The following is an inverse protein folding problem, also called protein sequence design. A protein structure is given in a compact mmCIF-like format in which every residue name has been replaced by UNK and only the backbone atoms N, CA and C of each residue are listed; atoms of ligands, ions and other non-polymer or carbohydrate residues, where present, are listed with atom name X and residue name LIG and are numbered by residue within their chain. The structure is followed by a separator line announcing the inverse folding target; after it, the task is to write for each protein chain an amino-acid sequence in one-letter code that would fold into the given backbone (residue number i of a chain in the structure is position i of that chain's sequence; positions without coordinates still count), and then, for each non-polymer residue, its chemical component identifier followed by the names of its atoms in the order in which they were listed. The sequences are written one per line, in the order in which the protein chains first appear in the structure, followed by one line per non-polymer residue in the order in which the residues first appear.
data_IF_279899532849
#
_entry.id   IF_279899532849
#
_cell.length_a   1.000
_cell.length_b   1.000
_cell.length_c   1.000
_cell.angle_alpha   90.00
_cell.angle_beta   90.00
_cell.angle_gamma   90.00
#
_symmetry.space_group_name_H-M   'P 1'
#
loop_
_entity.id
_entity.type
_entity.pdbx_description
1 polymer ?
#
# COMPACT_ATOMS: atom_id res chain seq x y z
N UNK A 1 -12.61 36.87 -11.25
CA UNK A 1 -12.87 35.53 -11.21
C UNK A 1 -12.40 34.42 -10.29
N UNK A 2 -12.90 34.45 -9.62
CA UNK A 2 -12.42 33.14 -8.69
C UNK A 2 -11.27 31.93 -8.81
N UNK A 3 -10.53 31.78 -8.66
CA UNK A 3 -9.57 31.09 -8.77
C UNK A 3 -10.22 29.57 -8.78
N UNK A 4 -10.99 28.93 -9.63
CA UNK A 4 -11.17 27.18 -9.31
C UNK A 4 -10.65 26.84 -8.40
N UNK A 5 -11.18 26.60 -6.99
CA UNK A 5 -9.91 25.88 -5.73
C UNK A 5 -9.25 24.53 -6.07
N UNK A 6 -8.43 24.41 -6.38
CA UNK A 6 -7.27 23.40 -6.53
C UNK A 6 -7.35 22.15 -5.62
N UNK A 7 -8.90 21.74 -5.92
CA UNK A 7 -9.00 20.91 -4.74
C UNK A 7 -9.60 19.36 -5.47
N UNK A 8 -8.49 18.38 -5.38
CA UNK A 8 -8.31 17.14 -6.41
C UNK A 8 -8.36 16.10 -5.10
N UNK A 9 -8.40 14.67 -5.64
CA UNK A 9 -7.95 13.90 -5.06
C UNK A 9 -6.67 13.65 -4.06
N UNK A 10 -5.58 14.09 -4.70
CA UNK A 10 -4.29 14.24 -4.48
C UNK A 10 -4.71 15.51 -2.57
N UNK A 11 -5.22 16.50 -3.19
CA UNK A 11 -5.23 16.99 -1.92
C UNK A 11 -6.35 17.10 -0.73
N UNK A 12 -7.30 16.23 -1.37
CA UNK A 12 -8.80 15.86 -0.24
C UNK A 12 -8.58 14.46 0.34
N UNK A 13 -7.52 13.75 -0.43
CA UNK A 13 -7.86 12.14 0.31
C UNK A 13 -5.96 11.79 0.39
N UNK A 14 -5.52 12.07 -0.66
CA UNK A 14 -3.58 10.99 -0.91
C UNK A 14 -3.15 11.92 0.25
N UNK A 15 -2.80 13.35 0.08
CA UNK A 15 -2.11 13.89 1.16
C UNK A 15 -2.40 13.42 2.71
N UNK A 16 -3.60 13.78 3.06
CA UNK A 16 -3.99 13.47 4.45
C UNK A 16 -4.18 12.18 4.55
N UNK A 17 -3.94 11.10 4.06
CA UNK A 17 -3.72 9.17 4.42
C UNK A 17 -2.46 9.30 4.64
N UNK A 18 -1.62 9.63 3.54
CA UNK A 18 -0.24 9.83 3.74
C UNK A 18 0.70 10.32 5.12
N UNK A 19 -0.32 11.89 5.81
CA UNK A 19 0.15 12.03 7.06
C UNK A 19 -0.54 11.37 8.10
N UNK A 20 -1.62 10.71 7.65
CA UNK A 20 -2.18 9.66 8.69
C UNK A 20 -1.66 8.55 8.62
N UNK A 21 -0.73 7.80 7.64
CA UNK A 21 0.20 6.48 7.69
C UNK A 21 1.35 7.24 8.45
N UNK A 22 2.18 8.15 8.53
CA UNK A 22 3.21 9.08 9.51
C UNK A 22 2.16 8.95 10.80
N UNK A 23 1.69 9.60 11.27
CA UNK A 23 1.20 9.11 12.34
C UNK A 23 1.30 8.13 13.54
N UNK A 24 0.97 6.94 12.01
CA UNK A 24 1.28 5.32 12.55
C UNK A 24 2.75 4.73 12.65
N UNK A 25 3.47 5.70 12.62
CA UNK A 25 5.61 5.73 12.80
C UNK A 25 5.78 4.98 11.43
N UNK A 26 5.57 5.28 9.94
CA UNK A 26 6.07 5.22 8.81
C UNK A 26 6.35 6.47 8.42
N UNK A 27 7.53 5.78 8.29
CA UNK A 27 8.61 7.43 7.41
C UNK A 27 8.37 7.44 5.88
N UNK A 28 8.29 8.69 5.42
CA UNK A 28 7.55 8.98 3.76
C UNK A 28 9.11 9.13 3.40
N UNK A 29 9.04 8.66 2.06
CA UNK A 29 10.01 8.91 1.39
C UNK A 29 9.73 10.22 0.01
N UNK A 30 10.53 11.22 0.02
CA UNK A 30 10.29 12.14 -0.91
C UNK A 30 9.97 11.44 -2.64
N UNK A 31 9.28 12.32 -3.37
CA UNK A 31 9.06 11.45 -4.64
C UNK A 31 10.97 11.92 -5.37
N UNK A 32 11.55 13.03 -5.39
CA UNK A 32 13.30 12.98 -5.71
C UNK A 32 14.13 12.16 -4.95
N UNK A 33 13.65 11.23 -3.67
CA UNK A 33 14.65 10.77 -2.70
C UNK A 33 15.00 9.87 -3.05
N UNK A 34 16.80 9.76 -2.75
CA UNK A 34 17.45 8.07 -3.62
C UNK A 34 17.04 7.24 -3.20
N UNK A 35 16.09 6.75 -2.50
CA UNK A 35 15.50 5.30 -2.27
C UNK A 35 14.65 5.16 -3.56
N UNK A 36 14.06 6.36 -3.74
CA UNK A 36 12.99 6.32 -4.91
C UNK A 36 13.97 6.02 -6.15
N UNK A 37 15.08 7.03 -6.14
CA UNK A 37 15.87 7.01 -7.47
C UNK A 37 16.52 6.12 -7.86
N UNK A 38 17.02 5.39 -6.83
CA UNK A 38 17.88 3.90 -6.95
C UNK A 38 17.22 2.26 -6.70
N UNK A 39 15.93 2.73 -6.73
CA UNK A 39 14.67 0.91 -6.93
C UNK A 39 14.93 0.14 -7.87
N UNK A 40 15.46 -0.97 -7.52
CA UNK A 40 14.60 -1.89 -8.74
C UNK A 40 13.73 -1.77 -9.72
N UNK A 41 14.06 -1.10 -11.16
CA UNK A 41 12.92 -0.79 -12.21
C UNK A 41 11.69 -1.86 -12.37
N UNK A 42 12.54 -3.18 -12.43
CA UNK A 42 11.53 -4.24 -12.23
C UNK A 42 10.43 -4.55 -11.34
N UNK A 43 10.86 -4.26 -10.50
CA UNK A 43 9.78 -4.50 -9.17
C UNK A 43 9.70 -3.90 -8.09
N UNK A 44 10.12 -1.96 -8.41
CA UNK A 44 10.06 -1.01 -7.60
C UNK A 44 10.96 -1.53 -6.11
N UNK A 45 11.51 -2.51 -5.96
CA UNK A 45 12.17 -2.88 -4.46
C UNK A 45 13.19 -1.88 -3.79
N UNK A 46 13.49 -1.38 -3.06
CA UNK A 46 14.38 -0.36 -2.53
C UNK A 46 15.44 -1.44 -2.22
N UNK A 47 16.34 -0.99 -3.51
CA UNK A 47 17.36 -2.16 -3.29
C UNK A 47 18.54 -1.77 -1.86
N UNK A 48 18.54 -0.57 -1.94
CA UNK A 48 19.42 -0.30 -0.44
C UNK A 48 18.90 -0.58 0.75
N UNK A 49 17.70 -0.30 0.91
CA UNK A 49 17.23 -0.52 1.88
C UNK A 49 16.73 -1.96 2.34
N UNK A 50 16.48 -3.04 0.99
CA UNK A 50 16.30 -4.66 1.36
C UNK A 50 17.60 -4.82 1.70
N UNK A 51 18.53 -4.82 1.18
CA UNK A 51 19.63 -5.18 1.41
C UNK A 51 20.29 -5.09 3.33
N UNK A 52 20.09 -3.86 3.19
CA UNK A 52 20.41 -3.42 4.90
C UNK A 52 19.77 -3.89 5.74
N UNK A 53 18.39 -4.44 5.87
CA UNK A 53 17.72 -5.00 6.93
C UNK A 53 17.76 -6.39 6.57
N UNK A 54 18.23 -7.01 5.55
CA UNK A 54 17.94 -8.56 5.07
C UNK A 54 19.19 -8.81 5.99
N UNK A 55 20.09 -8.25 5.63
CA UNK A 55 21.94 -8.53 5.94
C UNK A 55 21.80 -8.72 7.61
N UNK A 56 21.33 -7.25 8.03
CA UNK A 56 20.52 -6.98 9.46
C UNK A 56 19.94 -8.25 10.12
N UNK A 57 19.26 -9.05 9.78
CA UNK A 57 18.23 -10.42 10.12
C UNK A 57 19.37 -11.71 9.45
N UNK A 58 20.00 -11.48 8.52
CA UNK A 58 20.90 -12.80 8.08
C UNK A 58 22.40 -12.29 7.93
N UNK A 59 23.00 -12.21 9.57
CA UNK A 59 24.39 -11.31 9.46
C UNK A 59 25.12 -12.45 9.34
N UNK A 60 24.75 -13.64 8.61
CA UNK A 60 26.16 -15.05 8.31
C UNK A 60 26.10 -14.70 6.79
N UNK A 61 25.10 -13.68 6.32
CA UNK A 61 25.05 -13.71 4.57
C UNK A 61 26.20 -12.93 4.19
N UNK A 62 26.85 -12.55 2.79
CA UNK A 62 27.61 -11.69 2.43
C UNK A 62 26.62 -10.90 0.90
N UNK A 63 27.15 -9.77 0.66
CA UNK A 63 26.35 -9.60 -0.15
C UNK A 63 26.32 -9.86 -1.20
N UNK A 64 27.38 -10.60 -2.12
CA UNK A 64 26.96 -11.75 -2.94
C UNK A 64 26.06 -12.82 -3.12
N UNK A 65 25.64 -12.99 -1.58
CA UNK A 65 24.06 -13.97 -1.13
C UNK A 65 22.83 -12.97 -1.33
N UNK A 66 23.28 -11.71 -1.12
CA UNK A 66 21.94 -10.76 -1.45
C UNK A 66 22.06 -10.46 -2.36
N UNK A 67 22.80 -10.38 -3.75
CA UNK A 67 22.43 -10.00 -4.82
C UNK A 67 21.84 -11.77 -5.67
N UNK A 68 22.25 -12.76 -5.42
CA UNK A 68 21.65 -13.90 -5.31
C UNK A 68 19.91 -13.90 -4.91
N UNK A 69 19.98 -13.42 -4.06
CA UNK A 69 18.25 -13.63 -3.35
C UNK A 69 17.73 -12.45 -4.22
N UNK A 70 18.43 -11.25 -4.27
CA UNK A 70 17.67 -10.04 -5.11
C UNK A 70 17.23 -10.72 -6.62
N UNK A 71 18.33 -11.60 -7.49
CA UNK A 71 17.99 -12.54 -8.56
C UNK A 71 16.69 -13.49 -8.62
N UNK A 72 17.03 -14.24 -7.31
CA UNK A 72 16.06 -15.35 -7.13
C UNK A 72 14.57 -14.55 -7.06
N UNK A 73 14.56 -13.81 -6.05
CA UNK A 73 13.24 -12.57 -6.18
C UNK A 73 12.37 -12.55 -7.08
N UNK A 74 13.37 -11.91 -8.58
CA UNK A 74 12.70 -11.12 -9.48
C UNK A 74 12.72 -12.37 -10.38
N UNK A 75 12.85 -13.61 -10.28
CA UNK A 75 12.81 -14.82 -11.09
C UNK A 75 11.33 -15.04 -10.85
N UNK A 76 11.06 -15.42 -9.11
CA UNK A 76 9.64 -15.85 -8.40
C UNK A 76 8.57 -14.69 -9.50
N UNK A 77 8.93 -13.24 -9.02
CA UNK A 77 7.96 -12.94 -9.08
C UNK A 77 7.58 -12.68 -10.79
N UNK A 78 8.22 -13.22 -11.35
CA UNK A 78 7.92 -13.41 -12.86
C UNK A 78 6.97 -14.59 -12.87
N UNK A 79 6.76 -15.59 -12.66
CA UNK A 79 6.29 -16.66 -12.51
C UNK A 79 4.52 -16.51 -12.32
N UNK A 80 4.00 -17.07 -13.42
CA UNK A 80 2.24 -17.13 -13.57
C UNK A 80 1.55 -17.86 -12.08
N UNK A 81 2.27 -17.69 -11.03
CA UNK A 81 1.44 -17.85 -9.75
C UNK A 81 0.50 -17.07 -8.81
N UNK A 82 0.45 -15.54 -8.99
CA UNK A 82 -0.06 -15.04 -8.56
C UNK A 82 0.67 -14.35 -7.01
N UNK A 83 2.12 -14.94 -7.28
CA UNK A 83 3.26 -14.23 -5.79
C UNK A 83 2.63 -15.16 -5.03
N UNK A 84 2.40 -16.31 -4.86
CA UNK A 84 2.74 -18.17 -4.09
C UNK A 84 4.09 -18.15 -3.71
N UNK A 85 4.94 -18.57 -4.77
CA UNK A 85 6.13 -18.66 -4.49
C UNK A 85 7.15 -17.34 -3.92
N UNK A 86 6.68 -16.54 -4.41
CA UNK A 86 7.46 -14.67 -3.72
C UNK A 86 6.65 -14.80 -2.09
N UNK A 87 5.51 -15.12 -1.69
CA UNK A 87 5.20 -15.01 -0.50
C UNK A 87 5.63 -16.09 0.61
N UNK A 88 5.98 -17.76 0.19
CA UNK A 88 6.33 -18.22 0.51
C UNK A 88 7.80 -18.01 0.87
N UNK A 89 9.01 -17.45 0.01
CA UNK A 89 10.05 -17.06 -0.09
C UNK A 89 10.21 -15.87 1.47
N UNK A 90 9.54 -15.16 1.54
CA UNK A 90 9.17 -13.98 2.46
C UNK A 90 8.67 -14.55 4.02
N UNK A 91 7.81 -15.65 3.89
CA UNK A 91 7.10 -16.30 5.26
C UNK A 91 8.43 -16.78 5.47
N UNK A 92 9.77 -17.32 5.55
CA UNK A 92 11.12 -17.47 6.14
C UNK A 92 11.15 -19.39 5.32
N UNK A 93 10.15 -19.74 5.08
CA UNK A 93 10.41 -21.44 4.86
C UNK A 93 11.57 -21.81 4.38
N UNK A 94 12.30 -20.67 3.34
CA UNK A 94 13.76 -21.28 2.76
C UNK A 94 15.06 -20.74 3.65
N UNK A 95 15.02 -20.31 4.89
CA UNK A 95 15.94 -20.57 6.28
C UNK A 95 16.26 -18.74 5.96
N UNK A 96 16.15 -18.26 5.20
CA UNK A 96 16.73 -16.62 5.17
C UNK A 96 15.20 -15.77 5.92
N UNK A 97 15.36 -14.50 7.01
CA UNK A 97 14.44 -13.93 6.97
C UNK A 97 14.69 -12.58 6.34
N UNK A 98 12.76 -12.12 6.09
CA UNK A 98 12.97 -11.09 4.88
C UNK A 98 12.20 -9.92 6.24
N UNK A 99 11.16 -10.31 6.95
CA UNK A 99 10.57 -10.05 8.28
C UNK A 99 10.75 -10.14 9.01
N UNK A 100 10.91 -9.45 10.42
CA UNK A 100 10.34 -10.06 11.28
C UNK A 100 8.71 -9.91 12.03
N UNK A 101 8.54 -11.00 11.76
CA UNK A 101 6.99 -11.19 11.60
C UNK A 101 6.57 -11.25 13.46
N UNK A 102 7.11 -11.68 14.38
CA UNK A 102 6.60 -11.75 15.78
C UNK A 102 6.89 -10.23 16.45
N UNK A 103 8.40 -9.33 15.61
CA UNK A 103 8.62 -8.16 16.22
C UNK A 103 8.33 -6.92 15.64
N UNK A 104 7.17 -6.42 15.07
CA UNK A 104 7.15 -5.16 14.28
C UNK A 104 7.92 -4.21 14.33
N UNK A 105 8.12 -3.93 15.44
CA UNK A 105 9.36 -2.97 15.35
C UNK A 105 10.91 -3.27 14.89
N UNK A 106 11.29 -4.04 14.83
CA UNK A 106 12.61 -4.93 14.12
C UNK A 106 12.39 -4.72 12.64
N UNK A 107 11.44 -4.25 12.17
CA UNK A 107 11.10 -3.89 11.09
C UNK A 107 11.01 -2.60 10.46
N UNK A 108 11.67 -1.80 9.11
CA UNK A 108 11.35 -0.98 8.74
C UNK A 108 10.04 -0.27 7.91
N UNK A 109 9.17 0.33 7.97
CA UNK A 109 8.33 0.81 7.44
C UNK A 109 8.40 2.38 6.22
N UNK A 110 7.85 2.11 5.28
CA UNK A 110 7.86 3.33 4.32
C UNK A 110 6.57 3.57 3.39
N UNK A 111 6.29 4.56 3.39
CA UNK A 111 5.46 4.93 1.97
C UNK A 111 6.08 5.83 1.31
N UNK A 112 5.66 5.69 -0.33
CA UNK A 112 5.88 7.31 -1.02
C UNK A 112 4.65 7.16 -1.82
N UNK A 113 4.45 8.30 -2.63
CA UNK A 113 3.63 8.46 -3.71
C UNK A 113 3.46 8.60 -4.83
N UNK A 114 2.90 7.79 -5.18
CA UNK A 114 2.78 7.75 -7.14
C UNK A 114 4.30 7.20 -7.63
N UNK A 115 4.82 6.29 -6.52
CA UNK A 115 5.62 4.82 -7.42
C UNK A 115 5.21 4.42 -8.57
N UNK A 116 5.80 4.95 -9.57
CA UNK A 116 5.41 4.51 -11.14
C UNK A 116 6.29 2.79 -11.63
N UNK A 117 5.39 1.89 -11.64
CA UNK A 117 5.03 0.44 -12.47
C UNK A 117 5.16 0.73 -13.72
N UNK A 118 6.19 0.24 -14.20
CA UNK A 118 6.25 0.63 -15.94
C UNK A 118 7.35 -0.94 -15.97
N UNK A 119 6.78 -1.24 -17.15
CA UNK A 119 7.38 -2.22 -17.91
C UNK A 119 7.25 -1.60 -19.37
N UNK A 120 8.25 -1.62 -20.16
CA UNK A 120 7.92 -1.06 -21.49
C UNK A 120 7.26 -0.09 -21.89
N UNK A 121 5.71 -0.14 -22.69
CA UNK A 121 5.05 1.16 -23.26
C UNK A 121 3.92 0.88 -21.70
N UNK A 122 3.70 -0.16 -21.39
CA UNK A 122 2.27 -0.26 -20.16
C UNK A 122 3.11 0.37 -18.51
N UNK A 123 2.53 1.28 -17.99
CA UNK A 123 2.50 1.46 -16.74
C UNK A 123 1.11 1.63 -15.47
N UNK A 124 1.63 1.76 -14.17
CA UNK A 124 0.39 2.26 -13.45
C UNK A 124 1.17 2.80 -12.65
N UNK A 125 0.16 3.44 -11.59
CA UNK A 125 0.69 4.25 -10.82
C UNK A 125 -0.11 4.62 -9.41
N UNK A 126 0.40 3.16 -8.45
CA UNK A 126 -0.28 3.68 -7.47
C UNK A 126 -0.39 4.72 -6.57
N UNK A 127 -1.53 5.14 -5.94
CA UNK A 127 -1.44 6.74 -5.04
C UNK A 127 -0.47 6.45 -4.18
N UNK A 128 -0.29 5.54 -3.23
CA UNK A 128 0.26 5.48 -1.78
C UNK A 128 0.82 3.60 -1.86
N UNK A 129 2.53 4.02 -2.21
CA UNK A 129 2.99 2.30 -1.92
C UNK A 129 3.63 2.35 -0.65
N UNK A 130 3.07 1.80 0.26
CA UNK A 130 3.48 1.11 1.16
C UNK A 130 4.75 -0.39 1.12
N UNK A 131 5.94 -0.07 1.97
CA UNK A 131 7.46 -0.83 2.07
C UNK A 131 7.21 -1.21 3.14
N UNK A 132 7.82 -2.72 3.46
CA UNK A 132 8.46 -3.38 4.62
C UNK A 132 9.66 -4.09 3.81
N UNK A 133 10.65 -3.32 5.24
CA UNK A 133 12.00 -3.30 4.71
C UNK A 133 12.51 -3.37 3.32
N UNK A 134 12.07 -2.22 2.72
CA UNK A 134 12.40 -2.25 1.14
C UNK A 134 11.57 -2.81 0.35
N UNK A 135 10.41 -3.79 0.87
CA UNK A 135 9.56 -4.35 -0.18
C UNK A 135 8.65 -3.76 -0.43
N UNK A 136 7.85 -3.63 -1.79
CA UNK A 136 6.66 -3.12 -2.31
C UNK A 136 5.44 -4.06 -1.88
N UNK A 137 5.56 -4.12 -0.46
CA UNK A 137 4.44 -4.98 -0.03
C UNK A 137 2.88 -4.47 -0.55
N UNK A 138 2.68 -3.48 0.13
CA UNK A 138 0.95 -2.77 -0.40
C UNK A 138 0.83 -1.74 -1.09
N UNK A 139 -0.47 -1.48 -1.14
CA UNK A 139 -0.90 0.02 -2.17
C UNK A 139 -1.96 0.19 -1.67
N UNK A 140 -2.00 1.31 -1.48
CA UNK A 140 -3.17 2.41 -1.18
C UNK A 140 -4.07 2.91 -2.35
N UNK A 141 -4.98 3.06 -3.08
CA UNK A 141 -5.83 3.85 -4.02
C UNK A 141 -6.69 4.39 -3.30
N UNK A 142 -6.27 5.61 -3.42
CA UNK A 142 -7.51 6.68 -2.54
C UNK A 142 -8.51 7.30 -3.61
N UNK A 143 -9.75 7.36 -3.37
CA UNK A 143 -10.53 8.15 -4.23
C UNK A 143 -11.12 9.49 -3.81
N UNK A 144 -11.61 10.70 -4.18
CA UNK A 144 -12.23 11.38 -4.18
C UNK A 144 -13.77 10.99 -3.72
N UNK A 145 -14.28 11.58 -2.64
CA UNK A 145 -15.68 11.33 -2.34
C UNK A 145 -16.82 11.67 -3.24
N UNK A 146 -17.71 10.94 -3.37
CA UNK A 146 -18.45 11.34 -4.26
C UNK A 146 -18.07 11.58 -5.91
N UNK A 147 -17.41 11.18 -6.09
CA UNK A 147 -16.59 11.04 -7.66
C UNK A 147 -17.33 10.12 -8.35
N UNK A 148 -17.98 10.27 -9.40
CA UNK A 148 -18.68 9.64 -10.62
C UNK A 148 -18.36 9.74 -11.79
N UNK A 149 -17.58 9.01 -12.52
CA UNK A 149 -17.28 9.00 -13.94
C UNK A 149 -17.49 7.87 -15.09
N UNK A 150 -18.54 8.54 -16.19
CA UNK A 150 -18.86 7.16 -17.00
C UNK A 150 -19.90 6.30 -15.88
N UNK A 151 -20.61 6.91 -15.22
CA UNK A 151 -21.67 6.25 -14.43
C UNK A 151 -21.09 5.10 -13.75
N UNK A 152 -19.94 5.08 -12.92
CA UNK A 152 -19.17 4.54 -12.10
C UNK A 152 -19.08 5.14 -11.22
N UNK A 153 -19.25 4.77 -9.74
CA UNK A 153 -17.96 5.23 -8.62
C UNK A 153 -16.44 4.57 -8.93
N UNK A 154 -16.03 5.60 -7.94
CA UNK A 154 -14.67 5.71 -7.31
C UNK A 154 -14.28 4.05 -7.03
N UNK A 155 -15.09 3.01 -6.67
CA UNK A 155 -14.61 1.93 -6.30
C UNK A 155 -14.79 1.13 -7.56
N UNK A 156 -15.82 1.56 -7.85
CA UNK A 156 -16.13 0.38 -9.38
C UNK A 156 -15.22 0.37 -10.66
N UNK A 157 -14.96 1.84 -10.54
CA UNK A 157 -13.76 2.26 -11.47
C UNK A 157 -12.35 1.46 -11.10
N UNK A 158 -12.06 1.06 -10.02
CA UNK A 158 -10.80 0.90 -9.38
C UNK A 158 -10.77 -0.59 -9.36
N UNK A 159 -12.13 -1.16 -9.11
CA UNK A 159 -12.11 -2.74 -9.02
C UNK A 159 -11.94 -3.31 -10.53
N UNK A 160 -12.43 -2.31 -11.91
CA UNK A 160 -12.39 -3.00 -12.78
C UNK A 160 -10.45 -2.82 -13.32
N UNK A 161 -9.54 -1.54 -13.08
CA UNK A 161 -8.62 -1.40 -13.41
C UNK A 161 -7.85 -2.21 -12.81
N UNK A 162 -7.98 -2.55 -11.56
CA UNK A 162 -6.87 -3.64 -10.61
C UNK A 162 -7.43 -4.84 -11.42
N UNK A 163 -8.50 -5.35 -12.14
CA UNK A 163 -8.72 -6.62 -13.12
C UNK A 163 -7.82 -6.32 -14.33
N UNK A 164 -7.95 -5.43 -14.69
CA UNK A 164 -6.43 -5.01 -16.00
C UNK A 164 -5.29 -5.69 -15.54
N UNK A 165 -5.17 -4.91 -14.62
CA UNK A 165 -3.71 -4.91 -14.35
C UNK A 165 -3.32 -6.23 -13.38
N UNK A 166 -4.12 -7.38 -13.16
CA UNK A 166 -3.77 -8.51 -13.12
C UNK A 166 -3.60 -9.49 -14.32
N UNK A 167 -4.93 -8.97 -15.40
CA UNK A 167 -4.85 -9.85 -16.48
C UNK A 167 -3.52 -9.24 -17.19
N UNK A 168 -2.97 -8.28 -17.05
CA UNK A 168 -1.94 -7.59 -18.11
C UNK A 168 -0.29 -8.13 -17.34
N UNK A 169 0.03 -9.57 -18.36
CA UNK A 169 1.34 -10.01 -18.12
C UNK A 169 2.99 -8.89 -17.70
N UNK A 170 2.65 -7.76 -18.31
CA UNK A 170 3.63 -6.92 -18.14
C UNK A 170 4.14 -6.27 -16.44
N UNK A 171 2.88 -5.91 -15.98
CA UNK A 171 2.67 -5.94 -14.59
C UNK A 171 3.00 -7.04 -13.80
N UNK A 172 2.99 -8.49 -14.21
CA UNK A 172 3.39 -9.52 -13.34
C UNK A 172 3.98 -9.47 -12.14
N UNK A 173 5.48 -8.87 -12.34
CA UNK A 173 6.46 -8.57 -11.39
C UNK A 173 6.33 -7.68 -9.87
N UNK A 174 5.34 -6.62 -10.49
CA UNK A 174 4.54 -5.48 -9.48
C UNK A 174 3.10 -6.07 -8.68
N UNK A 175 2.41 -6.73 -9.56
CA UNK A 175 1.38 -7.74 -9.07
C UNK A 175 1.77 -8.79 -8.01
N UNK A 176 2.42 -10.09 -8.49
CA UNK A 176 3.08 -10.66 -7.43
C UNK A 176 3.72 -10.25 -6.52
N UNK A 177 4.98 -9.01 -6.03
CA UNK A 177 5.36 -8.56 -4.86
C UNK A 177 4.38 -7.76 -4.04
N UNK A 178 3.37 -7.25 -4.43
CA UNK A 178 2.15 -6.94 -3.97
C UNK A 178 1.68 -8.23 -3.27
N UNK A 179 1.12 -7.94 -1.85
CA UNK A 179 0.52 -9.07 -0.78
C UNK A 179 -1.13 -8.48 -0.43
N UNK A 180 -1.14 -7.35 -0.33
CA UNK A 180 -2.31 -6.44 0.23
C UNK A 180 -2.55 -5.06 -0.90
N UNK A 181 -3.54 -4.78 -1.16
CA UNK A 181 -4.18 -4.26 -1.96
C UNK A 181 -5.60 -3.35 -1.05
N UNK A 182 -5.56 -1.89 -0.40
CA UNK A 182 -6.21 -1.15 -0.03
C UNK A 182 -7.02 0.03 -1.38
N UNK A 183 -8.45 0.30 -0.77
CA UNK A 183 -8.96 1.27 -1.82
C UNK A 183 -10.15 1.59 -0.98
N UNK A 184 -10.23 2.95 -0.90
CA UNK A 184 -11.15 3.95 -0.34
C UNK A 184 -11.42 4.94 -1.09
N UNK A 185 -13.04 5.13 -0.94
CA UNK A 185 -13.71 6.81 -1.74
C UNK A 185 -13.47 7.83 -0.37
N UNK A 186 -13.39 7.33 0.77
CA UNK A 186 -13.27 8.40 1.68
C UNK A 186 -15.02 8.81 2.50
N UNK A 187 -15.62 7.79 2.04
CA UNK A 187 -17.03 7.32 2.77
C UNK A 187 -17.65 6.27 3.53
N UNK A 188 -18.46 6.77 4.40
CA UNK A 188 -18.92 5.38 5.23
C UNK A 188 -19.37 4.69 4.54
N UNK A 189 -19.68 2.73 5.05
CA UNK A 189 -20.13 2.49 4.13
C UNK A 189 -22.05 2.61 3.97
N UNK A 190 -22.57 2.33 2.85
CA UNK A 190 -24.50 1.97 3.00
C UNK A 190 -24.79 1.13 3.36
N UNK A 191 -25.57 1.15 4.54
CA UNK A 191 -26.26 -0.06 4.91
C UNK A 191 -27.33 -0.45 3.72
N UNK A 192 -27.77 -2.09 3.01
CA UNK A 192 -29.03 -2.12 2.89
C UNK A 192 -28.86 -2.04 1.13
N UNK A 193 -27.84 -1.85 0.59
CA UNK A 193 -27.65 -2.57 -1.03
C UNK A 193 -26.66 -3.02 -1.39
N UNK A 194 -27.07 -4.32 -1.52
CA UNK A 194 -25.61 -5.00 -1.86
C UNK A 194 -24.78 -5.43 -3.00
N UNK A 195 -24.37 -3.56 -2.96
CA UNK A 195 -23.24 -3.19 -4.46
C UNK A 195 -22.19 -2.69 -3.79
N UNK A 196 -21.20 -3.23 -3.41
CA UNK A 196 -19.60 -2.33 -2.77
C UNK A 196 -19.96 -1.38 -3.85
N UNK A 197 -20.60 0.07 -3.53
CA UNK A 197 -20.47 1.33 -4.38
C UNK A 197 -19.90 2.37 -3.73
N UNK A 198 -19.53 2.36 -2.69
CA UNK A 198 -18.94 3.14 -1.14
C UNK A 198 -18.23 2.49 -0.25
N UNK A 199 -17.20 3.40 0.05
CA UNK A 199 -16.60 2.65 1.31
C UNK A 199 -14.64 2.09 1.35
N UNK A 200 -14.15 1.84 2.16
CA UNK A 200 -13.24 0.95 2.28
C UNK A 200 -13.34 -0.31 2.01
N UNK A 201 -12.15 -0.71 1.67
CA UNK A 201 -11.74 -2.36 0.58
C UNK A 201 -10.90 -2.35 1.02
N UNK A 202 -10.17 -4.02 1.38
CA UNK A 202 -8.96 -4.65 0.85
C UNK A 202 -8.75 -5.96 0.34
N UNK A 203 -8.14 -6.20 -0.18
CA UNK A 203 -7.88 -7.75 -0.91
C UNK A 203 -6.50 -8.21 -0.96
N UNK A 204 -6.38 -9.03 -1.63
CA UNK A 204 -5.09 -9.79 -2.78
C UNK A 204 -4.96 -10.00 -3.54
N UNK A 205 -3.92 -10.49 -4.38
CA UNK A 205 -3.92 -11.23 -5.51
C UNK A 205 -5.10 -12.23 -6.43
N UNK A 206 -5.51 -11.92 -7.06
CA UNK A 206 -6.69 -13.00 -8.07
C UNK A 206 -6.63 -12.73 -9.27
N UNK A 207 -6.44 -13.96 -9.81
CA UNK A 207 -6.75 -13.64 -11.83
C UNK A 207 -8.28 -13.57 -11.83
N UNK A 208 -8.78 -14.13 -10.70
CA UNK A 208 -10.42 -13.96 -11.62
C UNK A 208 -11.08 -13.44 -10.44
N UNK A 209 -11.79 -12.46 -10.76
CA UNK A 209 -12.59 -11.54 -9.39
C UNK A 209 -11.69 -11.53 -7.69
N UNK A 210 -10.85 -10.42 -8.21
CA UNK A 210 -10.19 -9.49 -6.59
C UNK A 210 -11.55 -9.38 -5.91
N UNK A 211 -11.72 -10.71 -4.71
CA UNK A 211 -12.75 -10.20 -3.72
C UNK A 211 -12.45 -8.83 -2.82
N UNK A 212 -13.16 -7.91 -2.76
CA UNK A 212 -12.77 -6.76 -2.17
C UNK A 212 -13.66 -6.74 -0.76
N UNK A 213 -12.92 -7.33 0.51
CA UNK A 213 -13.79 -7.68 1.72
C UNK A 213 -13.78 -5.83 2.76
N UNK A 214 -15.34 -5.53 2.71
CA UNK A 214 -15.19 -4.71 3.27
C UNK A 214 -14.62 -4.33 5.09
N UNK A 215 -14.07 -3.72 5.51
CA UNK A 215 -13.73 -3.36 6.57
C UNK A 215 -14.41 -2.58 7.74
N UNK A 216 -15.33 -3.53 8.61
CA UNK A 216 -15.88 -2.50 9.82
C UNK A 216 -14.63 -3.04 11.18
N UNK A 217 -14.58 -2.13 11.46
CA UNK A 217 -13.71 -2.06 12.66
C UNK A 217 -14.36 -1.90 13.58
N UNK A 218 -14.42 -3.08 15.15
CA UNK A 218 -15.37 -2.74 16.54
C UNK A 218 -14.52 -2.46 17.53
N UNK A 219 -12.99 -1.81 17.43
CA UNK A 219 -12.19 -1.42 17.95
C UNK A 219 -11.50 0.03 17.73
N UNK A 220 -12.66 0.56 17.33
CA UNK A 220 -11.81 2.13 16.72
C UNK A 220 -11.34 2.77 18.14
N UNK A 221 -11.52 2.78 19.04
CA UNK A 221 -10.78 3.62 20.63
C UNK A 221 -9.72 3.03 20.59
N UNK A 222 -9.21 1.33 20.70
CA UNK A 222 -8.10 1.18 20.61
C UNK A 222 -6.87 1.28 19.93
N UNK A 223 -6.92 1.91 18.34
CA UNK A 223 -6.47 2.33 17.86
C UNK A 223 -6.19 3.82 17.25
N UNK A 224 -7.23 4.79 17.86
CA UNK A 224 -7.44 6.02 18.10
C UNK A 224 -6.24 6.64 19.12
N UNK A 225 -5.94 5.59 20.30
CA UNK A 225 -4.87 6.18 21.14
C UNK A 225 -3.58 5.78 20.64
N UNK A 226 -3.11 4.72 19.31
CA UNK A 226 -1.51 4.70 19.02
C UNK A 226 -1.14 5.92 17.94
N UNK A 227 -2.23 6.62 17.70
CA UNK A 227 -2.18 7.38 16.36
C UNK A 227 -1.10 9.05 17.16
N UNK A 228 0.20 9.14 16.99
CA UNK A 228 0.96 10.34 17.27
C UNK A 228 0.66 11.72 16.67
N UNK A 229 0.65 12.31 17.36
CA UNK A 229 0.28 13.91 16.42
C UNK A 229 1.66 14.37 15.09
N UNK A 230 0.82 14.62 14.23
CA UNK A 230 1.90 15.36 13.11
C UNK A 230 3.05 16.24 13.26
N UNK A 231 4.04 16.46 14.04
CA UNK A 231 4.98 17.75 13.80
C UNK A 231 4.60 18.24 12.68
N UNK A 232 4.56 19.69 12.58
CA UNK A 232 4.92 20.60 11.32
C UNK A 232 5.69 20.67 10.20
N UNK A 233 6.53 20.24 10.88
CA UNK A 233 7.71 20.23 10.00
C UNK A 233 7.30 18.88 8.84
N UNK A 234 6.55 17.71 9.52
CA UNK A 234 6.42 16.64 8.44
C UNK A 234 5.62 17.06 7.73
N UNK A 235 4.58 17.79 8.14
CA UNK A 235 3.11 18.48 7.11
C UNK A 235 4.06 19.04 6.09
N UNK A 236 5.26 19.98 6.49
CA UNK A 236 5.47 20.94 5.35
C UNK A 236 6.36 20.03 4.40
N UNK A 237 6.99 19.55 4.96
CA UNK A 237 7.92 18.35 4.20
C UNK A 237 7.17 17.79 2.86
N UNK A 238 5.93 16.98 3.41
CA UNK A 238 4.53 16.25 1.63
C UNK A 238 4.55 17.81 1.55
N UNK A 239 4.20 18.85 2.33
CA UNK A 239 3.48 19.55 0.97
C UNK A 239 4.55 19.97 -0.10
N UNK A 240 5.61 20.54 0.38
CA UNK A 240 6.88 21.14 -0.07
C UNK A 240 6.85 20.39 -1.38
N UNK A 241 6.94 18.78 -0.99
CA UNK A 241 7.65 17.53 -2.15
C UNK A 241 6.45 17.53 -3.14
N UNK A 242 5.15 17.40 -3.07
CA UNK A 242 3.92 17.73 -3.57
C UNK A 242 3.76 18.88 -4.37
N UNK A 243 4.57 20.10 -4.33
CA UNK A 243 4.51 20.99 -4.60
C UNK A 243 2.78 21.97 -4.00
N UNK A 244 2.43 21.79 -2.94
CA UNK A 244 1.11 21.92 -2.35
C UNK A 244 1.51 23.08 -1.01
N UNK A 245 2.59 23.50 -0.98
CA UNK A 245 2.61 24.00 -0.11
C UNK A 245 1.14 25.08 0.72
N UNK A 246 0.61 26.05 -0.49
CA UNK A 246 -0.95 26.80 -0.13
C UNK A 246 -1.77 26.25 0.34
N UNK A 247 -1.82 25.05 0.35
CA UNK A 247 -3.38 23.83 1.21
C UNK A 247 -3.18 23.96 2.59
N UNK A 248 -1.63 23.92 3.12
CA UNK A 248 -1.59 24.20 4.46
C UNK A 248 -2.62 25.16 5.46
N UNK A 249 -2.72 26.14 4.63
CA UNK A 249 -3.99 26.97 5.12
C UNK A 249 -5.15 27.03 5.23
N UNK A 250 -5.88 26.08 4.02
CA UNK A 250 -6.88 25.81 3.88
C UNK A 250 -7.95 24.84 4.89
N UNK A 251 -8.49 25.57 5.65
CA UNK A 251 -9.38 24.35 6.44
C UNK A 251 -9.80 23.51 6.15
N UNK A 252 -10.46 23.00 4.86
CA UNK A 252 -10.31 21.83 4.54
C UNK A 252 -9.22 20.85 4.59
N UNK A 253 -8.65 21.39 4.32
CA UNK A 253 -7.27 20.42 4.78
C UNK A 253 -6.89 19.95 6.52
N UNK A 254 -7.66 20.76 7.10
CA UNK A 254 -7.53 20.90 8.97
C UNK A 254 -8.78 19.51 9.16
N UNK A 255 -9.67 19.17 8.45
CA UNK A 255 -11.12 18.26 8.41
C UNK A 255 -10.82 17.04 7.70
N UNK A 256 -9.88 17.57 6.42
CA UNK A 256 -9.19 15.72 5.60
C UNK A 256 -8.27 15.53 6.72
N UNK A 257 -7.55 15.79 7.51
CA UNK A 257 -6.11 15.43 8.28
C UNK A 257 -7.13 14.98 9.99
N UNK A 258 -8.36 15.00 9.91
CA UNK A 258 -8.75 14.35 10.89
C UNK A 258 -8.74 13.00 11.35
N UNK A 259 -8.46 11.87 12.20
CA UNK A 259 -8.23 10.64 11.96
C UNK A 259 -9.61 9.75 12.16
N UNK A 260 -10.86 10.65 12.11
CA UNK A 260 -12.06 10.23 12.23
C UNK A 260 -12.41 10.10 10.57
N UNK A 261 -11.89 10.51 9.70
CA UNK A 261 -12.21 10.29 8.25
C UNK A 261 -12.29 9.25 7.97
N UNK A 262 -13.64 8.16 7.14
CA UNK A 262 -13.47 7.37 6.88
C UNK A 262 -12.35 6.36 6.42
N UNK A 263 -11.33 7.23 5.67
CA UNK A 263 -10.17 6.83 4.64
C UNK A 263 -9.53 6.70 6.41
N UNK A 264 -9.21 7.40 6.94
CA UNK A 264 -8.37 7.25 8.13
C UNK A 264 -8.41 6.28 9.04
N UNK A 265 -9.82 6.58 9.38
CA UNK A 265 -10.15 5.38 10.28
C UNK A 265 -9.88 3.62 9.77
N UNK A 266 -9.60 3.40 8.51
CA UNK A 266 -9.92 2.37 7.77
C UNK A 266 -8.51 2.33 7.92
N UNK A 267 -7.54 3.11 7.62
CA UNK A 267 -6.33 2.92 7.53
C UNK A 267 -5.25 2.90 9.05
N UNK A 268 -6.18 3.34 9.83
CA UNK A 268 -6.12 3.19 11.31
C UNK A 268 -6.20 1.78 11.62
N UNK A 269 -7.11 0.73 11.52
CA UNK A 269 -7.25 -0.20 11.45
C UNK A 269 -6.49 -0.82 10.37
N UNK A 270 -6.22 -0.75 9.31
CA UNK A 270 -5.27 -1.86 8.29
C UNK A 270 -4.20 -2.09 8.90
N UNK A 271 -3.49 -0.24 8.51
CA UNK A 271 -2.16 -0.19 8.75
C UNK A 271 -1.24 -0.17 9.79
N UNK A 272 -2.12 -0.56 11.19
CA UNK A 272 -0.72 -0.55 12.33
C UNK A 272 -0.07 -1.84 11.93
N UNK A 273 1.00 -1.54 12.38
CA UNK A 273 2.15 -2.59 11.79
C UNK A 273 2.27 -3.76 12.16
N UNK A 274 1.66 -4.28 13.48
CA UNK A 274 1.34 -5.57 14.06
C UNK A 274 0.01 -5.75 12.96
N UNK A 275 -0.77 -5.39 12.87
CA UNK A 275 -2.48 -5.98 12.10
C UNK A 275 -1.96 -6.50 10.48
N UNK A 276 -0.40 -5.36 9.77
CA UNK A 276 -0.61 -4.80 8.55
C UNK A 276 0.52 -6.42 8.94
N UNK A 277 1.47 -6.83 9.43
CA UNK A 277 2.02 -7.61 9.59
C UNK A 277 1.66 -9.15 9.44
N UNK A 278 0.27 -9.33 10.50
CA UNK A 278 -0.78 -10.31 10.30
C UNK A 278 -1.29 -10.43 8.91
N UNK A 279 -2.13 -9.18 9.06
CA UNK A 279 -2.90 -9.42 6.68
C UNK A 279 -1.61 -10.06 6.32
N UNK A 280 -0.70 -9.73 6.03
CA UNK A 280 0.25 -9.96 5.30
C UNK A 280 0.42 -11.51 5.30
N UNK A 281 1.18 -11.97 6.80
CA UNK A 281 1.86 -13.55 6.81
C UNK A 281 0.27 -14.11 7.26
N UNK A 282 -0.78 -13.99 7.45
CA UNK A 282 -2.09 -15.03 7.23
C UNK A 282 -2.47 -15.01 5.79
N UNK A 283 -2.02 -14.10 4.98
CA UNK A 283 -3.02 -13.74 3.80
C UNK A 283 -4.10 -14.58 3.47
N UNK A 284 -5.28 -14.25 4.10
CA UNK A 284 -6.66 -14.69 3.81
C UNK A 284 -6.74 -16.66 3.73
N UNK A 285 -7.42 -16.76 5.18
CA UNK A 285 -8.12 -18.02 5.77
C UNK A 285 -8.92 -18.58 4.46
N UNK A 286 -8.58 -19.52 3.55
CA UNK A 286 -9.82 -20.38 3.02
C UNK A 286 -10.05 -19.78 1.30
N UNK A 287 -8.66 -19.43 0.27
CA UNK A 287 -9.18 -19.41 -0.88
C UNK A 287 -8.79 -21.08 -1.53
N UNK A 288 -8.51 -21.88 -0.70
CA UNK A 288 -7.58 -23.20 -1.33
C UNK A 288 -8.20 -24.60 -0.29
N UNK A 289 -7.97 -24.61 0.60
CA UNK A 289 -9.47 -25.70 1.16
C UNK A 289 -10.57 -26.13 0.39
N UNK A 290 -10.61 -25.88 -0.80
CA UNK A 290 -12.08 -26.32 -2.25
C UNK A 290 -11.55 -26.28 -2.87
N UNK A 291 -9.76 -26.86 -3.20
CA UNK A 291 -10.30 -28.12 -4.08
C UNK A 291 -8.96 -29.19 -3.28
N UNK A 292 -10.40 -29.89 -2.70
CA UNK A 292 -9.82 -31.13 -2.22
C UNK A 292 -9.02 -32.65 -3.53
N UNK A 293 -8.18 -32.94 -2.79
CA UNK A 293 -7.96 -34.49 -3.37
C UNK A 293 -8.62 -35.09 -4.09
N UNK A 294 -8.48 -36.08 -4.98
CA UNK A 294 -8.87 -36.80 -6.28
C UNK A 294 -9.38 -36.18 -7.33
#
# INVERSE_FOLDING_TARGET
MAKRKDFSELTRVQIPATLHLMRMGYTYLPRNGKEIAERDPDTNILVSVFKEQFLTFNNYLTDEDFERELANIKLELDQNDLGRSFFKRIQGQEGAVYIDWENPEANIFHLALEVTCQNGQDEFRPNIVVFINGLPLSYIEVKQPNAIRDGKTGIQSEQDRTRYRFENHKFRRFNNITQLIALSDNLPYISGQGQQKQGSYYGSNAYSKTKFNAFKEEREIDFLNSIVPLREEQIDFILEDVKRFALKSQPEFTTNLQPETPCNTFLSSLYQKERLLFMISWKLIKSKEKYGTN
#
